data_IF_138457897891
#
_entry.id   IF_138457897891
#
_cell.length_a   1.000
_cell.length_b   1.000
_cell.length_c   1.000
_cell.angle_alpha   90.00
_cell.angle_beta   90.00
_cell.angle_gamma   90.00
#
_symmetry.space_group_name_H-M   'P 1'
#
loop_
_entity.id
_entity.type
_entity.pdbx_description
1 polymer ?
#
# COMPACT_ATOMS: atom_id res chain seq x y z
N UNK A 1 18.59 -3.00 1.35
CA UNK A 1 18.27 -1.38 2.15
C UNK A 1 17.20 -0.98 0.85
N UNK A 2 17.17 -0.77 -1.00
CA UNK A 2 16.01 -0.14 -1.32
C UNK A 2 15.09 -0.55 -1.31
N UNK A 3 14.90 -2.29 -1.13
CA UNK A 3 13.83 -3.11 -1.21
C UNK A 3 13.14 -2.76 -0.38
N UNK A 4 13.05 -2.55 0.83
CA UNK A 4 12.48 -2.42 1.87
C UNK A 4 12.11 -0.73 1.84
N UNK A 5 12.63 0.11 1.57
CA UNK A 5 11.77 0.87 1.28
C UNK A 5 11.03 1.35 0.50
N UNK A 6 10.94 0.88 -0.54
CA UNK A 6 10.00 0.26 -2.03
C UNK A 6 8.56 -0.10 -1.30
N UNK A 7 9.11 -1.44 -0.48
CA UNK A 7 7.92 -2.35 -0.04
C UNK A 7 6.92 -1.27 0.76
N UNK A 8 7.61 -0.63 2.09
CA UNK A 8 7.10 0.30 3.10
C UNK A 8 6.48 1.57 2.31
N UNK A 9 6.86 1.66 1.14
CA UNK A 9 6.34 3.26 0.09
C UNK A 9 5.12 2.24 -0.57
N UNK A 10 4.60 1.05 -1.41
CA UNK A 10 3.88 0.22 -1.75
C UNK A 10 2.61 0.08 -0.86
N UNK A 11 3.46 -0.40 0.71
CA UNK A 11 2.11 -0.59 1.32
C UNK A 11 1.38 0.47 1.87
N UNK A 12 1.86 2.01 2.16
CA UNK A 12 1.19 3.37 2.17
C UNK A 12 0.47 3.39 1.42
N UNK A 13 0.66 2.85 -0.56
CA UNK A 13 -0.29 3.22 -1.00
C UNK A 13 -1.85 2.57 -1.00
N UNK A 14 -1.32 1.30 -0.77
CA UNK A 14 -2.90 0.55 -0.54
C UNK A 14 -4.27 0.98 -0.23
N UNK A 15 -3.71 2.09 0.88
CA UNK A 15 -5.13 2.80 1.36
C UNK A 15 -5.29 3.97 0.91
N UNK A 16 -4.53 4.60 -0.28
CA UNK A 16 -4.29 6.14 -1.02
C UNK A 16 -5.43 5.60 -2.10
N UNK A 17 -5.44 4.52 -2.60
CA UNK A 17 -6.43 4.25 -3.66
C UNK A 17 -7.77 4.10 -3.77
N UNK A 18 -8.38 3.09 -2.66
CA UNK A 18 -9.43 3.39 -2.46
C UNK A 18 -10.59 4.53 -1.07
N UNK A 19 -9.01 5.27 -0.59
CA UNK A 19 -9.55 6.23 -0.50
C UNK A 19 -9.94 7.10 -1.31
N UNK A 20 -8.98 7.32 -2.53
CA UNK A 20 -9.21 8.34 -3.39
C UNK A 20 -10.76 7.55 -3.94
N UNK A 21 -11.10 6.25 -4.70
CA UNK A 21 -12.36 6.45 -4.76
C UNK A 21 -13.77 6.59 -4.05
N UNK A 22 -13.40 6.12 -2.73
CA UNK A 22 -14.45 6.58 -1.60
C UNK A 22 -14.71 7.98 -1.56
N UNK A 23 -14.06 8.66 -1.98
CA UNK A 23 -13.88 10.67 -1.58
C UNK A 23 -14.45 10.86 -2.97
N UNK A 24 -14.48 10.20 -3.64
CA UNK A 24 -15.45 10.65 -5.19
C UNK A 24 -17.06 10.33 -5.01
N UNK A 25 -17.10 9.54 -4.24
CA UNK A 25 -18.32 9.18 -3.54
C UNK A 25 -18.83 9.64 -2.84
N UNK A 26 -18.39 10.61 -1.50
CA UNK A 26 -19.13 10.64 -0.86
C UNK A 26 -18.82 12.19 -0.53
N UNK A 27 -17.96 12.90 -1.52
CA UNK A 27 -17.41 14.74 -1.44
C UNK A 27 -17.57 14.85 -3.09
N UNK A 28 -18.19 15.11 -3.98
CA UNK A 28 -18.37 15.12 -5.45
C UNK A 28 -18.33 16.33 -5.87
N UNK A 29 -18.84 16.97 -4.99
CA UNK A 29 -18.92 18.27 -4.87
C UNK A 29 -17.75 19.55 -4.71
N UNK A 30 -16.99 19.09 -3.66
CA UNK A 30 -15.84 19.74 -3.34
C UNK A 30 -14.98 20.37 -4.98
N UNK A 31 -14.99 21.70 -4.90
CA UNK A 31 -13.65 22.37 -5.80
C UNK A 31 -12.82 21.45 -6.09
N UNK A 32 -12.03 20.60 -6.86
CA UNK A 32 -10.88 20.99 -7.11
C UNK A 32 -10.10 20.92 -8.29
N UNK A 33 -8.47 21.82 -8.52
CA UNK A 33 -7.82 22.45 -9.00
C UNK A 33 -7.74 21.39 -10.37
N UNK A 34 -7.72 19.61 -10.08
CA UNK A 34 -7.01 18.92 -10.77
C UNK A 34 -8.46 17.83 -10.66
N UNK A 35 -9.71 17.11 -11.30
CA UNK A 35 -10.34 16.15 -11.35
C UNK A 35 -10.35 15.04 -12.28
N UNK A 36 -10.23 13.78 -12.02
CA UNK A 36 -9.96 12.86 -13.03
C UNK A 36 -11.61 12.67 -13.92
N UNK A 37 -11.02 12.64 -14.72
CA UNK A 37 -12.52 12.31 -15.72
C UNK A 37 -12.77 10.78 -15.79
N UNK A 38 -14.02 10.46 -16.15
CA UNK A 38 -14.00 8.99 -16.33
C UNK A 38 -15.50 8.74 -15.53
N UNK A 39 -16.25 7.61 -15.96
CA UNK A 39 -17.34 7.22 -15.14
C UNK A 39 -16.78 6.30 -14.21
N UNK A 40 -17.75 6.00 -13.25
CA UNK A 40 -17.91 5.17 -12.42
C UNK A 40 -16.96 4.05 -12.56
N UNK A 41 -17.47 3.06 -13.41
CA UNK A 41 -16.74 1.73 -13.52
C UNK A 41 -15.46 2.35 -14.64
N UNK A 42 -14.46 3.43 -14.88
CA UNK A 42 -13.44 3.81 -15.49
C UNK A 42 -12.55 4.24 -14.18
N UNK A 43 -13.40 4.57 -13.18
CA UNK A 43 -12.67 5.36 -11.55
C UNK A 43 -12.54 3.93 -10.65
N UNK A 44 -13.26 2.97 -11.33
CA UNK A 44 -13.04 1.71 -10.11
C UNK A 44 -11.39 1.34 -10.99
N UNK A 45 -11.60 0.93 -12.23
CA UNK A 45 -10.31 0.31 -13.13
C UNK A 45 -8.82 1.10 -12.35
N UNK A 46 -9.19 2.08 -12.26
CA UNK A 46 -8.21 3.42 -12.03
C UNK A 46 -7.71 3.02 -10.57
N UNK A 47 -8.72 2.55 -9.78
CA UNK A 47 -8.38 2.20 -8.35
C UNK A 47 -7.87 0.70 -8.27
N UNK A 48 -8.90 -0.10 -9.15
CA UNK A 48 -8.31 -1.76 -8.89
C UNK A 48 -7.52 -2.15 -9.45
N UNK A 49 -6.98 -1.97 -10.96
CA UNK A 49 -5.44 -1.93 -11.37
C UNK A 49 -4.28 -1.60 -10.81
N UNK A 50 -3.89 -0.33 -10.37
CA UNK A 50 -2.82 -0.12 -9.25
C UNK A 50 -3.04 -1.01 -8.58
N UNK A 51 -3.83 -1.29 -7.49
CA UNK A 51 -4.48 -1.85 -6.55
C UNK A 51 -3.70 -3.72 -6.38
N UNK A 52 -4.27 -4.35 -7.37
CA UNK A 52 -3.69 -5.58 -8.16
C UNK A 52 -1.84 -5.24 -8.60
N UNK A 53 -1.90 -4.56 -9.25
CA UNK A 53 0.04 -4.57 -9.48
C UNK A 53 0.87 -4.56 -8.26
N UNK A 54 -0.01 -3.53 -7.31
CA UNK A 54 1.07 -3.21 -5.90
C UNK A 54 1.30 -4.72 -4.92
N UNK A 55 -0.66 -4.78 -4.96
CA UNK A 55 -0.36 -6.33 -3.83
C UNK A 55 0.63 -7.85 -4.41
N UNK A 56 0.41 -7.99 -5.87
CA UNK A 56 1.51 -8.82 -6.45
C UNK A 56 2.39 -8.66 -6.65
N UNK A 57 3.36 -7.07 -6.50
CA UNK A 57 4.54 -6.50 -6.49
C UNK A 57 5.20 -6.55 -4.99
N UNK A 58 4.49 -6.43 -3.64
CA UNK A 58 4.18 -6.88 -2.67
C UNK A 58 4.85 -8.30 -2.16
N UNK A 59 3.69 -9.37 -3.09
CA UNK A 59 4.06 -10.68 -2.77
C UNK A 59 5.77 -11.01 -2.93
N UNK A 60 5.94 -10.84 -4.57
CA UNK A 60 6.69 -11.11 -5.04
C UNK A 60 8.07 -10.61 -4.63
N UNK A 61 7.58 -9.37 -3.86
CA UNK A 61 9.25 -8.98 -3.21
C UNK A 61 9.26 -9.20 -1.65
N UNK A 62 8.58 -9.02 -0.79
CA UNK A 62 8.32 -8.85 -0.05
C UNK A 62 8.24 -10.45 1.01
N UNK A 63 7.74 -11.40 0.13
CA UNK A 63 7.55 -13.19 0.65
C UNK A 63 8.45 -13.68 -0.22
N UNK A 64 9.47 -14.82 0.89
CA UNK A 64 9.93 -15.92 0.39
C UNK A 64 9.38 -16.48 -0.26
N UNK A 65 8.83 -17.05 -1.43
CA UNK A 65 8.30 -17.85 -2.46
C UNK A 65 9.12 -19.06 -2.28
N UNK A 66 10.47 -18.99 -2.70
CA UNK A 66 10.76 -20.20 -2.60
C UNK A 66 11.97 -20.35 -1.46
N UNK A 67 12.55 -21.18 -0.60
CA UNK A 67 12.61 -21.96 0.14
C UNK A 67 14.67 -21.99 0.20
N UNK A 68 15.24 -21.97 -1.07
CA UNK A 68 16.30 -21.59 -1.49
C UNK A 68 17.11 -20.85 -0.45
N UNK A 69 18.62 -20.79 -0.57
CA UNK A 69 19.44 -20.35 0.43
C UNK A 69 19.33 -18.93 -0.11
N UNK A 70 19.37 -18.54 -1.41
CA UNK A 70 19.63 -17.34 -2.13
C UNK A 70 18.91 -16.08 -1.78
N UNK A 71 16.84 -16.97 -2.56
CA UNK A 71 16.14 -16.34 -2.45
C UNK A 71 15.96 -16.24 -0.50
N UNK A 72 16.07 -16.74 0.04
CA UNK A 72 15.67 -16.13 1.22
C UNK A 72 17.04 -15.46 1.88
N UNK A 73 18.19 -15.05 2.03
CA UNK A 73 19.03 -14.49 2.26
C UNK A 73 18.50 -13.30 1.37
N UNK A 74 17.92 -12.89 0.22
CA UNK A 74 17.70 -11.34 -0.14
C UNK A 74 16.08 -11.21 0.25
N UNK A 75 15.48 -11.98 0.84
CA UNK A 75 13.66 -11.87 0.72
C UNK A 75 13.56 -11.79 2.70
N UNK A 76 13.80 -12.63 3.35
CA UNK A 76 13.79 -12.38 4.71
C UNK A 76 14.07 -10.99 5.77
N UNK A 77 15.41 -10.13 4.75
CA UNK A 77 15.45 -8.89 5.62
C UNK A 77 14.76 -7.81 5.62
N UNK A 78 13.73 -8.61 3.98
CA UNK A 78 13.30 -6.94 3.85
C UNK A 78 11.33 -7.23 4.69
N UNK A 79 11.00 -8.77 4.54
CA UNK A 79 10.19 -9.00 5.21
C UNK A 79 10.06 -8.88 6.54
N UNK A 80 11.19 -9.18 7.78
CA UNK A 80 11.35 -8.97 8.85
C UNK A 80 11.34 -7.63 8.68
N UNK A 81 12.20 -6.35 8.39
CA UNK A 81 11.95 -5.41 8.56
C UNK A 81 10.74 -4.72 8.19
N UNK A 82 9.95 -4.75 7.27
CA UNK A 82 8.41 -4.81 6.77
C UNK A 82 7.91 -4.59 8.60
N UNK A 83 7.81 -6.17 8.64
CA UNK A 83 7.19 -6.48 9.88
C UNK A 83 7.84 -5.98 11.40
N UNK A 84 8.80 -5.29 11.39
CA UNK A 84 9.28 -4.17 12.36
C UNK A 84 8.85 -2.74 12.16
N UNK A 85 8.97 -2.25 11.28
CA UNK A 85 8.55 -1.01 11.05
C UNK A 85 6.69 -0.87 10.81
N UNK A 86 5.67 -1.84 10.64
CA UNK A 86 4.49 -2.26 10.74
C UNK A 86 4.13 -2.25 12.43
N UNK A 87 4.56 -2.91 13.03
CA UNK A 87 4.61 -3.43 14.33
C UNK A 87 5.06 -1.46 14.76
N UNK A 88 6.33 -1.17 14.92
CA UNK A 88 6.13 0.40 15.46
C UNK A 88 5.15 1.25 15.16
N UNK A 89 4.58 1.38 14.03
CA UNK A 89 3.71 2.16 13.55
C UNK A 89 2.48 1.63 13.97
N UNK A 90 2.02 0.85 14.44
CA UNK A 90 0.88 0.27 15.04
C UNK A 90 0.74 0.63 17.00
N UNK A 91 1.80 0.40 17.12
CA UNK A 91 2.44 0.78 18.30
C UNK A 91 2.26 2.24 18.78
N UNK A 92 3.09 3.39 17.84
CA UNK A 92 2.99 4.48 17.35
C UNK A 92 1.12 4.91 17.42
N UNK A 93 0.72 4.90 17.22
CA UNK A 93 -0.79 5.09 16.78
C UNK A 93 -1.36 4.66 18.68
N UNK A 94 -1.50 3.32 18.99
CA UNK A 94 -1.47 3.21 20.33
C UNK A 94 -1.78 3.66 21.65
N UNK A 95 -0.09 4.21 21.43
CA UNK A 95 0.69 5.10 22.30
C UNK A 95 0.22 6.57 22.56
N UNK A 96 -0.13 6.91 21.25
CA UNK A 96 -0.85 8.39 20.87
C UNK A 96 -2.37 8.74 20.83
N UNK A 97 -3.13 7.23 21.19
CA UNK A 97 -4.36 7.44 20.89
C UNK A 97 -5.06 7.99 19.65
N UNK A 98 -4.74 8.02 18.63
CA UNK A 98 -4.90 8.14 17.62
C UNK A 98 -6.59 7.13 17.61
N UNK A 99 -7.36 8.04 17.63
CA UNK A 99 -8.68 7.51 17.67
C UNK A 99 -8.64 7.21 15.94
N UNK A 100 -8.85 5.86 15.83
CA UNK A 100 -9.57 5.86 14.15
C UNK A 100 -10.46 6.47 13.63
#
# INVERSE_FOLDING_TARGET
FFSLNLVLFLLSYIPVFPAFYKLRKIDPETPRPFKVSGSDGILKVYMALPMIIIIISLIFTAIPLQYDKASLTEQLPITIGAIIFIVIGELIIKFKKIKK
#
